data_IF_275719079300
#
_entry.id   IF_275719079300
#
_cell.length_a   1.000
_cell.length_b   1.000
_cell.length_c   1.000
_cell.angle_alpha   90.00
_cell.angle_beta   90.00
_cell.angle_gamma   90.00
#
_symmetry.space_group_name_H-M   'P 1'
#
loop_
_entity.id
_entity.type
_entity.pdbx_description
1 polymer ?
#
# COMPACT_ATOMS: atom_id res chain seq x y z
N UNK A 1 25.74 -39.29 47.61
CA UNK A 1 25.13 -39.66 46.57
C UNK A 1 24.41 -38.41 46.15
N UNK A 2 25.31 -37.58 45.18
CA UNK A 2 24.49 -36.34 44.51
C UNK A 2 24.39 -36.65 43.33
N UNK A 3 23.17 -36.98 42.79
CA UNK A 3 22.44 -37.11 41.83
C UNK A 3 23.16 -35.99 40.50
N UNK A 4 23.66 -36.40 39.51
CA UNK A 4 23.75 -36.04 38.13
C UNK A 4 22.65 -35.43 37.64
N UNK A 5 21.92 -34.42 38.03
CA UNK A 5 20.71 -34.01 36.59
C UNK A 5 20.83 -32.14 36.90
N UNK A 6 21.50 -31.65 36.00
CA UNK A 6 20.58 -30.35 35.13
C UNK A 6 21.18 -30.08 33.38
N UNK A 7 22.73 -30.79 33.59
CA UNK A 7 23.49 -29.99 32.02
C UNK A 7 22.03 -30.55 31.09
N UNK A 8 22.27 -31.94 30.68
CA UNK A 8 21.43 -32.17 29.69
C UNK A 8 20.17 -31.65 29.37
N UNK A 9 19.03 -31.42 30.10
CA UNK A 9 17.81 -31.06 29.66
C UNK A 9 17.75 -29.46 29.97
N UNK A 10 19.02 -28.86 29.92
CA UNK A 10 18.91 -27.50 30.17
C UNK A 10 19.87 -27.40 28.64
N UNK A 11 20.69 -28.00 28.38
CA UNK A 11 20.90 -28.43 26.56
C UNK A 11 19.70 -28.71 25.52
N UNK A 12 19.20 -29.54 25.97
CA UNK A 12 18.21 -29.63 25.15
C UNK A 12 17.34 -28.92 24.91
N UNK A 13 16.83 -27.68 26.12
CA UNK A 13 15.92 -26.60 26.26
C UNK A 13 16.55 -25.57 25.23
N UNK A 14 17.45 -25.32 25.64
CA UNK A 14 18.19 -24.48 24.73
C UNK A 14 18.44 -24.82 23.45
N UNK A 15 19.18 -25.71 22.65
CA UNK A 15 19.10 -26.04 21.16
C UNK A 15 17.59 -26.20 20.26
N UNK A 16 16.80 -26.23 21.59
CA UNK A 16 14.85 -26.44 20.43
C UNK A 16 14.91 -24.73 20.78
N UNK A 17 14.83 -24.20 21.71
CA UNK A 17 14.94 -22.59 21.38
C UNK A 17 15.60 -21.86 20.30
N UNK A 18 16.74 -22.24 20.35
CA UNK A 18 17.71 -21.83 19.14
C UNK A 18 17.23 -21.95 17.81
N UNK A 19 16.69 -23.16 17.37
CA UNK A 19 15.95 -24.06 16.43
C UNK A 19 14.34 -23.27 16.01
N UNK A 20 13.82 -22.92 17.01
CA UNK A 20 12.59 -22.05 16.98
C UNK A 20 13.01 -20.90 16.76
N UNK A 21 14.41 -19.85 17.00
CA UNK A 21 14.34 -18.39 16.74
C UNK A 21 14.41 -18.58 15.83
N UNK A 22 15.28 -19.19 15.12
CA UNK A 22 16.09 -19.70 13.93
C UNK A 22 15.22 -19.45 12.62
N UNK A 23 13.80 -20.76 12.69
CA UNK A 23 12.42 -20.63 11.65
C UNK A 23 11.85 -19.63 12.08
N UNK A 24 11.49 -18.58 13.15
CA UNK A 24 10.94 -17.71 12.88
C UNK A 24 12.02 -16.38 12.28
N UNK A 25 12.82 -16.39 12.62
CA UNK A 25 14.11 -15.42 11.88
C UNK A 25 13.45 -15.75 10.24
N UNK A 26 13.77 -16.68 9.81
CA UNK A 26 14.04 -17.31 8.05
C UNK A 26 12.51 -17.20 7.75
N UNK A 27 10.86 -17.02 8.61
CA UNK A 27 9.55 -17.02 8.73
C UNK A 27 9.43 -15.42 8.26
N UNK A 28 9.83 -14.74 9.13
CA UNK A 28 10.39 -13.11 8.89
C UNK A 28 10.77 -12.63 8.18
N UNK A 29 12.30 -12.92 7.64
CA UNK A 29 12.78 -12.67 6.26
C UNK A 29 12.28 -13.12 5.42
N UNK A 30 11.57 -14.20 4.69
CA UNK A 30 10.39 -14.69 3.60
C UNK A 30 9.63 -13.88 3.62
N UNK A 31 8.61 -13.30 4.63
CA UNK A 31 7.73 -12.44 4.52
C UNK A 31 7.55 -10.77 4.44
N UNK A 32 8.86 -10.28 5.10
CA UNK A 32 9.49 -9.40 4.65
C UNK A 32 9.90 -8.89 2.71
N UNK A 33 10.60 -10.30 2.18
CA UNK A 33 10.88 -10.04 0.96
C UNK A 33 9.55 -10.55 0.21
N UNK A 34 8.66 -11.07 0.36
CA UNK A 34 7.19 -11.25 0.08
C UNK A 34 6.47 -9.06 0.59
N UNK A 35 6.63 -8.81 0.90
CA UNK A 35 6.06 -7.23 0.94
C UNK A 35 7.08 -6.39 0.14
N UNK A 36 8.38 -6.20 0.62
CA UNK A 36 9.55 -5.67 -0.39
C UNK A 36 9.08 -5.81 -1.52
N UNK A 37 8.75 -7.15 -2.33
CA UNK A 37 8.39 -7.45 -3.94
C UNK A 37 7.07 -6.45 -4.06
N UNK A 38 6.30 -7.05 -3.07
CA UNK A 38 4.85 -5.53 -3.49
C UNK A 38 5.06 -4.00 -3.54
N UNK A 39 5.93 -3.93 -3.08
CA UNK A 39 6.56 -2.44 -2.45
C UNK A 39 7.24 -1.82 -3.49
N UNK A 40 8.48 -2.37 -3.45
CA UNK A 40 8.90 -2.00 -4.98
C UNK A 40 9.23 -3.07 -5.86
N UNK A 41 8.01 -3.26 -7.16
CA UNK A 41 8.31 -4.05 -7.54
C UNK A 41 8.85 -4.31 -8.70
N UNK A 42 9.65 -3.03 -9.35
CA UNK A 42 11.11 -3.64 -9.87
C UNK A 42 12.14 -3.50 -9.83
N UNK A 43 12.57 -3.18 -7.99
CA UNK A 43 13.35 -4.54 -7.34
C UNK A 43 13.57 -5.65 -7.31
N UNK A 44 14.43 -6.60 -7.44
CA UNK A 44 15.24 -7.90 -6.83
C UNK A 44 15.08 -7.70 -5.02
N UNK A 45 14.24 -8.20 -4.47
CA UNK A 45 14.11 -8.15 -2.53
C UNK A 45 15.27 -8.53 -2.05
N UNK A 46 15.90 -7.76 -1.30
CA UNK A 46 17.22 -8.28 -0.72
C UNK A 46 17.29 -9.77 0.27
N UNK A 47 18.25 -10.47 -0.15
CA UNK A 47 18.97 -11.64 0.57
C UNK A 47 18.67 -11.76 2.36
N UNK A 48 19.75 -10.87 2.92
CA UNK A 48 20.14 -9.91 4.19
C UNK A 48 18.80 -9.56 4.71
N UNK A 49 18.78 -10.43 6.03
CA UNK A 49 17.63 -9.51 7.33
C UNK A 49 18.33 -7.88 7.18
N UNK A 50 19.36 -7.62 7.55
CA UNK A 50 19.87 -5.96 7.56
C UNK A 50 19.80 -5.43 6.91
N UNK A 51 19.82 -5.96 4.91
CA UNK A 51 19.45 -5.03 4.22
C UNK A 51 18.12 -4.93 4.19
N UNK A 52 16.65 -5.88 4.30
CA UNK A 52 15.47 -5.62 4.24
C UNK A 52 14.84 -4.73 5.48
N UNK A 53 15.63 -4.74 6.98
CA UNK A 53 14.88 -3.97 7.87
C UNK A 53 15.39 -2.48 7.29
N UNK A 54 16.83 -2.28 6.78
CA UNK A 54 17.11 -0.80 5.86
C UNK A 54 16.17 -0.73 4.58
N UNK A 55 15.85 -1.47 3.87
CA UNK A 55 14.42 -1.56 3.03
C UNK A 55 13.29 -0.84 3.68
N UNK A 56 13.20 -1.32 4.63
CA UNK A 56 11.49 -1.12 5.28
C UNK A 56 11.31 0.14 5.96
N UNK A 57 12.65 0.84 6.79
CA UNK A 57 12.77 1.84 7.60
C UNK A 57 12.17 3.08 6.41
N UNK A 58 12.11 3.01 5.19
CA UNK A 58 11.53 3.93 3.72
C UNK A 58 9.82 3.33 3.34
N UNK A 59 9.51 1.86 4.20
CA UNK A 59 8.14 2.13 3.73
C UNK A 59 6.98 2.39 3.61
N UNK A 60 6.70 3.24 5.18
CA UNK A 60 5.77 4.49 5.21
C UNK A 60 5.70 4.96 4.77
N UNK A 61 7.01 5.78 3.91
CA UNK A 61 6.81 6.79 2.90
C UNK A 61 6.54 6.45 1.50
N UNK A 62 6.92 5.17 1.12
CA UNK A 62 6.63 4.47 -0.32
C UNK A 62 4.91 4.38 -0.05
N UNK A 63 4.73 3.60 1.00
CA UNK A 63 3.04 3.37 1.03
C UNK A 63 2.59 4.31 0.68
N UNK A 64 2.83 6.06 1.65
CA UNK A 64 2.10 7.09 1.55
C UNK A 64 2.02 7.23 -0.29
N UNK A 65 3.18 7.58 -0.53
CA UNK A 65 2.94 7.75 -2.15
C UNK A 65 2.45 7.36 -3.13
N UNK A 66 2.25 5.50 -2.72
CA UNK A 66 1.54 4.88 -3.60
C UNK A 66 0.01 5.05 -3.11
N UNK A 67 -0.56 5.19 -2.20
CA UNK A 67 -1.61 5.45 -1.97
C UNK A 67 -2.29 6.84 -2.49
N UNK A 68 -1.64 8.34 -2.31
CA UNK A 68 -1.71 9.15 -3.20
C UNK A 68 -1.97 8.90 -5.10
N UNK A 69 -0.63 7.73 -5.02
CA UNK A 69 -0.78 8.02 -7.25
C UNK A 69 -1.39 6.87 -7.37
N UNK A 70 -2.28 6.58 -6.23
CA UNK A 70 -3.73 5.29 -6.57
C UNK A 70 -4.86 5.83 -6.78
N UNK A 71 -5.25 7.17 -5.36
CA UNK A 71 -6.18 8.39 -5.22
C UNK A 71 -6.00 9.26 -6.86
N UNK A 72 -4.81 9.55 -7.75
CA UNK A 72 -5.12 10.35 -8.57
C UNK A 72 -5.31 9.40 -9.70
N UNK A 73 -5.08 8.38 -9.84
CA UNK A 73 -5.28 7.56 -10.79
C UNK A 73 -6.52 6.80 -11.15
N UNK A 74 -7.14 6.82 -9.82
CA UNK A 74 -9.30 6.68 -9.37
C UNK A 74 -9.56 7.71 -10.32
N UNK A 75 -9.11 8.40 -9.74
CA UNK A 75 -9.97 10.44 -10.11
C UNK A 75 -9.48 10.58 -11.67
N UNK A 76 -8.10 10.21 -12.27
CA UNK A 76 -8.39 10.14 -13.85
C UNK A 76 -9.08 9.14 -14.60
N UNK A 77 -8.87 8.31 -14.16
CA UNK A 77 -10.07 7.12 -15.00
C UNK A 77 -11.34 7.58 -14.91
N UNK A 78 -11.85 7.57 -13.26
CA UNK A 78 -13.56 8.46 -13.43
C UNK A 78 -13.79 9.75 -13.91
N UNK A 79 -12.75 10.42 -14.76
CA UNK A 79 -12.61 11.63 -15.09
C UNK A 79 -12.72 11.73 -16.87
N UNK A 80 -11.94 10.87 -17.11
CA UNK A 80 -11.58 10.21 -18.20
C UNK A 80 -12.67 9.40 -19.22
N UNK A 81 -13.61 8.47 -18.34
CA UNK A 81 -14.69 8.38 -18.89
C UNK A 81 -16.25 9.05 -18.99
N UNK A 82 -15.98 10.07 -17.85
CA UNK A 82 -17.29 10.92 -18.08
C UNK A 82 -16.82 11.94 -19.43
N UNK A 83 -15.28 12.22 -19.73
CA UNK A 83 -14.95 13.03 -20.73
C UNK A 83 -15.32 12.44 -22.12
N UNK A 84 -15.10 10.67 -21.73
CA UNK A 84 -15.25 10.19 -23.39
C UNK A 84 -17.34 10.09 -23.79
N UNK A 85 -17.98 10.45 -22.44
CA UNK A 85 -19.24 10.74 -22.64
C UNK A 85 -19.93 11.82 -22.66
N UNK A 86 -19.33 12.78 -22.32
CA UNK A 86 -19.33 13.79 -21.89
C UNK A 86 -18.26 14.88 -22.75
N UNK A 87 -18.58 15.79 -24.01
CA UNK A 87 -17.34 16.27 -24.28
C UNK A 87 -17.57 17.69 -23.82
N UNK A 88 -18.38 18.21 -23.35
CA UNK A 88 -18.60 19.82 -22.80
C UNK A 88 -18.00 20.12 -21.59
N UNK A 89 -18.53 19.14 -20.19
CA UNK A 89 -17.75 19.10 -19.06
C UNK A 89 -16.04 19.42 -19.00
N UNK A 90 -16.09 20.70 -18.15
CA UNK A 90 -14.57 20.80 -17.80
C UNK A 90 -13.74 20.36 -16.73
N UNK A 91 -12.96 18.89 -16.19
CA UNK A 91 -12.97 18.50 -15.09
C UNK A 91 -11.72 19.53 -14.31
N UNK A 92 -11.30 20.37 -14.67
CA UNK A 92 -10.91 21.02 -14.05
C UNK A 92 -11.17 22.14 -12.78
N UNK A 93 -12.30 22.87 -14.12
CA UNK A 93 -13.61 23.75 -13.53
C UNK A 93 -14.71 23.45 -12.46
N UNK A 94 -14.64 21.80 -12.72
CA UNK A 94 -15.60 20.74 -11.59
C UNK A 94 -14.93 20.33 -10.97
N UNK A 95 -13.55 20.48 -10.34
CA UNK A 95 -12.59 19.97 -9.59
C UNK A 95 -12.81 21.19 -8.34
N UNK A 96 -12.28 22.52 -8.72
CA UNK A 96 -12.18 23.82 -8.56
C UNK A 96 -13.26 24.20 -7.74
N UNK A 97 -14.54 24.24 -8.49
CA UNK A 97 -15.92 24.89 -8.17
C UNK A 97 -16.81 24.04 -8.14
N UNK A 98 -17.25 24.05 -6.66
CA UNK A 98 -18.67 22.86 -6.48
C UNK A 98 -20.02 23.71 -6.82
N UNK A 99 -21.01 23.02 -7.10
CA UNK A 99 -21.73 23.59 -7.32
C UNK A 99 -22.58 24.42 -5.86
N UNK A 100 -23.30 25.64 -5.76
CA UNK A 100 -24.39 26.23 -4.62
C UNK A 100 -25.58 25.51 -4.30
N UNK A 101 -26.23 25.05 -3.34
CA UNK A 101 -27.56 24.99 -3.36
C UNK A 101 -28.54 26.02 -3.16
N UNK A 102 -29.40 25.87 -3.38
CA UNK A 102 -30.82 26.72 -2.91
C UNK A 102 -30.39 27.65 -1.84
N UNK A 103 -29.37 27.19 -0.70
CA UNK A 103 -29.18 28.71 0.69
C UNK A 103 -28.06 29.32 -0.19
N UNK A 104 -27.53 28.83 -1.00
CA UNK A 104 -25.96 29.48 -1.08
C UNK A 104 -24.66 28.46 -0.55
N UNK A 105 -25.06 27.37 0.10
CA UNK A 105 -23.63 26.49 0.83
C UNK A 105 -23.61 25.52 -0.45
N UNK A 106 -22.50 25.29 -0.15
CA UNK A 106 -22.10 24.14 -1.10
C UNK A 106 -22.54 23.13 -0.95
N UNK A 107 -22.98 22.05 -1.97
CA UNK A 107 -23.61 20.99 -2.39
C UNK A 107 -22.29 19.80 -1.11
N UNK A 108 -22.80 18.86 -0.10
CA UNK A 108 -21.97 18.48 0.21
C UNK A 108 -21.58 16.95 -1.08
N UNK A 109 -20.38 16.55 -1.08
CA UNK A 109 -20.04 15.62 -2.25
C UNK A 109 -20.88 14.10 -1.53
N UNK A 110 -20.72 14.19 -0.42
CA UNK A 110 -20.98 13.15 0.63
C UNK A 110 -23.02 12.75 0.23
N UNK A 111 -23.48 13.28 -0.14
CA UNK A 111 -24.80 13.00 -0.61
C UNK A 111 -25.12 12.48 -1.61
N UNK A 112 -23.92 11.85 -2.05
CA UNK A 112 -23.98 11.27 -3.97
C UNK A 112 -22.96 10.36 -3.91
N UNK A 113 -22.22 9.87 -2.55
CA UNK A 113 -21.34 8.86 -2.58
C UNK A 113 -22.27 8.04 -3.02
N UNK A 114 -23.36 7.02 -2.46
CA UNK A 114 -24.26 5.67 -2.61
C UNK A 114 -24.66 5.56 -4.20
N UNK A 115 -24.66 6.67 -4.85
CA UNK A 115 -25.44 6.88 -6.16
C UNK A 115 -23.97 6.48 -6.98
N UNK A 116 -23.07 6.97 -6.68
CA UNK A 116 -21.78 6.92 -7.82
C UNK A 116 -20.63 5.37 -7.01
N UNK A 117 -21.10 4.84 -5.93
CA UNK A 117 -20.43 3.93 -5.42
C UNK A 117 -20.15 2.60 -6.25
N UNK A 118 -21.00 2.15 -6.85
CA UNK A 118 -21.41 1.34 -7.74
C UNK A 118 -20.44 1.69 -9.00
N UNK A 119 -20.17 2.66 -9.72
CA UNK A 119 -19.51 3.30 -10.99
C UNK A 119 -18.37 3.31 -10.23
N UNK A 120 -17.59 3.85 -9.24
CA UNK A 120 -16.56 3.56 -8.44
C UNK A 120 -15.87 2.07 -8.33
N UNK A 121 -16.30 1.18 -8.35
CA UNK A 121 -16.17 -0.04 -8.26
C UNK A 121 -15.68 -0.11 -9.45
N UNK A 122 -16.92 -0.26 -10.60
CA UNK A 122 -16.18 -0.52 -12.08
C UNK A 122 -14.62 -0.09 -12.46
N UNK A 123 -14.35 1.82 -12.67
CA UNK A 123 -13.90 2.20 -12.54
C UNK A 123 -12.05 1.55 -11.42
N UNK A 124 -12.19 0.76 -10.64
CA UNK A 124 -11.25 0.92 -9.99
C UNK A 124 -10.68 -0.84 -10.91
N UNK A 125 -11.25 -1.42 -11.67
CA UNK A 125 -10.99 -2.77 -12.48
C UNK A 125 -9.91 -2.11 -13.34
N UNK A 126 -9.96 -0.74 -14.01
CA UNK A 126 -9.15 -0.46 -14.99
C UNK A 126 -8.14 0.48 -14.57
N UNK A 127 -7.89 0.54 -13.14
CA UNK A 127 -6.60 1.20 -12.48
C UNK A 127 -5.47 0.07 -12.49
N UNK A 128 -4.40 0.37 -13.38
CA UNK A 128 -3.00 -0.05 -13.20
C UNK A 128 -2.34 0.07 -11.89
N UNK A 129 -2.64 -0.53 -10.77
CA UNK A 129 -2.36 -0.04 -9.42
C UNK A 129 -0.55 -0.46 -9.26
N UNK A 130 -0.33 -1.88 -9.68
CA UNK A 130 0.95 -1.82 -9.59
C UNK A 130 2.00 -1.00 -10.13
N UNK A 131 1.53 -0.56 -11.79
CA UNK A 131 2.75 0.49 -12.34
C UNK A 131 2.60 1.53 -11.70
N UNK A 132 1.90 1.94 -10.61
CA UNK A 132 1.91 3.31 -9.98
C UNK A 132 3.19 3.24 -8.84
N UNK A 133 3.95 2.26 -8.66
CA UNK A 133 4.27 2.31 -7.25
C UNK A 133 6.64 2.14 -8.54
N UNK A 134 6.38 2.60 -9.65
CA UNK A 134 7.65 2.75 -10.42
C UNK A 134 8.00 3.55 -10.89
N UNK A 135 7.04 4.65 -10.89
CA UNK A 135 7.19 5.77 -11.62
C UNK A 135 7.01 6.70 -10.75
N UNK A 136 6.96 6.96 -8.98
CA UNK A 136 7.38 7.78 -8.29
C UNK A 136 8.36 8.18 -8.24
N UNK A 137 8.59 9.58 -9.23
CA UNK A 137 9.16 10.23 -9.08
C UNK A 137 9.03 11.27 -7.47
N UNK A 138 10.07 11.09 -6.72
CA UNK A 138 9.64 12.04 -5.41
C UNK A 138 9.43 13.39 -5.93
N UNK A 139 8.67 13.46 -5.81
CA UNK A 139 7.77 14.74 -5.74
C UNK A 139 8.21 15.67 -4.68
N UNK A 140 9.19 16.15 -4.64
CA UNK A 140 9.82 16.77 -3.41
C UNK A 140 8.65 17.95 -3.31
N UNK A 141 7.54 18.30 -2.31
CA UNK A 141 7.00 19.25 -1.30
C UNK A 141 7.77 19.67 -0.64
#
# INVERSE_FOLDING_TARGET
MLTGRPEEEVSESSSDLLLGMSQLHEQARQAMRSVAKALWPSASPPGSMEELVELFKGAQRRIRLWKRSACREGVREAWAMVKTRYTKPDPNHMAQVRPLGSNVEEIPVSLVYDQVTVAAKYSQQDCKLDSLLDGIEEDVF
#
